data_IF_810981772438
#
_entry.id   IF_810981772438
#
_cell.length_a   1.000
_cell.length_b   1.000
_cell.length_c   1.000
_cell.angle_alpha   90.00
_cell.angle_beta   90.00
_cell.angle_gamma   90.00
#
_symmetry.space_group_name_H-M   'P 1'
#
loop_
_entity.id
_entity.type
_entity.pdbx_description
1 polymer ?
#
# COMPACT_ATOMS: atom_id res chain seq x y z
N UNK A 1 -2.86 -0.72 7.23
CA UNK A 1 -2.13 0.30 7.96
C UNK A 1 -2.16 1.84 6.97
N UNK A 2 -2.47 2.87 7.07
CA UNK A 2 -2.12 4.09 6.03
C UNK A 2 -1.31 5.04 6.67
N UNK A 3 0.00 5.10 6.01
CA UNK A 3 1.25 6.18 6.10
C UNK A 3 0.88 7.04 5.41
N UNK A 4 0.79 8.57 6.33
CA UNK A 4 1.22 9.43 5.25
C UNK A 4 2.59 10.05 5.46
N UNK A 5 2.93 10.79 4.30
CA UNK A 5 4.48 11.28 4.34
C UNK A 5 4.13 12.48 3.55
N UNK A 6 4.08 13.72 4.10
CA UNK A 6 4.69 15.44 3.78
C UNK A 6 5.63 15.88 4.12
N UNK A 7 6.13 16.82 3.30
CA UNK A 7 7.43 17.48 3.23
C UNK A 7 7.28 18.51 4.65
N UNK A 8 8.54 18.73 5.17
CA UNK A 8 8.50 20.07 6.09
C UNK A 8 7.60 20.55 5.68
N UNK A 9 7.32 21.41 7.10
CA UNK A 9 6.42 22.51 7.29
C UNK A 9 7.16 23.61 6.35
N UNK A 10 6.80 24.83 5.19
CA UNK A 10 7.05 25.61 4.91
C UNK A 10 7.83 26.41 5.64
N UNK A 11 9.29 27.14 6.16
CA UNK A 11 9.73 27.73 6.75
C UNK A 11 9.26 28.90 5.76
N UNK A 12 7.96 30.39 6.72
CA UNK A 12 8.02 31.25 5.97
C UNK A 12 8.93 32.09 5.25
N UNK A 13 9.24 32.06 4.33
CA UNK A 13 9.65 32.93 3.24
C UNK A 13 9.27 34.74 3.88
N UNK A 14 8.73 35.18 3.93
CA UNK A 14 8.86 36.08 4.81
C UNK A 14 9.45 36.47 6.06
N UNK A 15 10.31 35.70 6.49
CA UNK A 15 10.82 35.36 7.79
C UNK A 15 12.79 35.82 7.62
N UNK A 16 12.78 35.52 6.37
CA UNK A 16 14.51 36.26 6.07
C UNK A 16 14.44 36.52 4.70
N UNK A 17 14.24 37.92 4.44
CA UNK A 17 14.78 39.08 3.12
C UNK A 17 16.29 38.75 3.09
N UNK A 18 16.95 38.10 3.24
CA UNK A 18 18.57 38.08 2.94
C UNK A 18 19.22 36.82 2.83
N UNK A 19 18.29 35.80 1.80
CA UNK A 19 18.35 34.35 1.08
C UNK A 19 17.64 34.73 -0.28
N UNK A 20 19.26 35.11 -0.73
CA UNK A 20 19.46 35.13 -2.05
C UNK A 20 18.59 34.16 -2.93
N UNK A 21 17.25 33.89 -3.99
CA UNK A 21 16.71 33.39 -4.61
C UNK A 21 17.43 32.39 -5.57
N UNK A 22 18.83 32.67 -6.19
CA UNK A 22 19.09 32.00 -6.53
C UNK A 22 20.64 31.21 -5.95
N UNK A 23 20.98 31.10 -4.83
CA UNK A 23 21.97 30.71 -3.88
C UNK A 23 21.36 28.94 -3.48
N UNK A 24 20.26 28.51 -3.32
CA UNK A 24 20.11 27.24 -3.04
C UNK A 24 20.58 26.05 -4.32
N UNK A 25 21.71 26.08 -4.52
CA UNK A 25 22.44 24.85 -5.52
C UNK A 25 22.17 23.50 -4.95
N UNK A 26 21.68 23.67 -3.91
CA UNK A 26 21.76 21.60 -3.89
C UNK A 26 20.75 21.30 -3.68
N UNK A 27 20.41 19.81 -3.47
CA UNK A 27 19.12 19.39 -3.18
C UNK A 27 18.12 19.82 -1.64
N UNK A 28 17.11 20.10 -1.74
CA UNK A 28 16.16 20.37 -0.77
C UNK A 28 15.86 19.22 0.22
N UNK A 29 16.52 19.49 0.62
CA UNK A 29 16.31 18.20 2.32
C UNK A 29 15.00 18.25 2.82
N UNK A 30 14.83 19.15 2.94
CA UNK A 30 13.30 19.25 3.40
C UNK A 30 12.18 18.91 2.67
N UNK A 31 12.45 18.00 1.51
CA UNK A 31 11.49 17.35 0.78
C UNK A 31 11.56 15.84 0.88
N UNK A 32 10.44 15.47 0.24
CA UNK A 32 10.63 13.83 0.13
C UNK A 32 10.98 13.30 -1.34
N UNK A 33 11.81 12.87 -1.27
CA UNK A 33 12.54 12.21 -2.02
C UNK A 33 12.06 10.87 -2.86
N UNK A 34 12.28 10.26 -3.99
CA UNK A 34 11.94 8.91 -4.19
C UNK A 34 12.22 7.80 -3.69
N UNK A 35 13.49 8.15 -3.32
CA UNK A 35 14.55 7.08 -2.45
C UNK A 35 14.13 7.20 -0.96
N UNK A 36 13.21 8.10 -0.75
CA UNK A 36 12.75 7.77 0.93
C UNK A 36 11.62 6.74 0.62
N UNK A 37 10.71 7.43 -0.58
CA UNK A 37 9.51 6.19 -0.72
C UNK A 37 10.20 4.99 -0.54
N UNK A 38 11.06 4.76 -1.77
CA UNK A 38 11.55 3.41 -1.56
C UNK A 38 12.07 2.95 -0.93
N UNK A 39 12.35 3.01 0.49
CA UNK A 39 12.95 2.17 1.36
C UNK A 39 11.79 2.25 2.24
N UNK A 40 10.51 3.30 2.43
CA UNK A 40 9.81 3.28 3.24
C UNK A 40 8.42 2.16 3.17
N UNK A 41 8.58 1.91 1.38
CA UNK A 41 7.86 1.13 0.62
C UNK A 41 8.57 -0.57 1.02
N UNK A 42 9.82 -0.60 0.56
CA UNK A 42 10.61 -1.43 0.92
C UNK A 42 10.36 -2.63 2.98
N UNK A 43 10.48 -1.46 3.50
CA UNK A 43 10.27 -1.55 4.96
C UNK A 43 8.95 -2.12 5.16
N UNK A 44 7.53 -1.60 4.67
CA UNK A 44 6.60 -2.29 4.66
C UNK A 44 6.36 -3.77 4.08
N UNK A 45 7.02 -3.70 2.79
CA UNK A 45 7.41 -5.25 2.31
C UNK A 45 7.83 -6.25 3.24
N UNK A 46 8.88 -5.72 3.82
CA UNK A 46 9.78 -6.47 4.91
C UNK A 46 9.09 -6.55 6.15
N UNK A 47 7.96 -5.63 6.81
CA UNK A 47 7.25 -6.18 8.05
C UNK A 47 5.81 -6.82 7.51
N UNK A 48 5.76 -7.03 6.51
CA UNK A 48 5.11 -8.69 6.16
C UNK A 48 3.47 -7.64 5.24
N UNK A 49 3.90 -6.42 4.77
CA UNK A 49 2.93 -6.07 3.98
C UNK A 49 2.51 -6.77 2.76
N UNK A 50 1.00 -7.44 2.06
CA UNK A 50 1.06 -8.40 0.73
C UNK A 50 0.55 -7.55 -0.27
N UNK A 51 0.12 -6.17 0.27
CA UNK A 51 -0.45 -5.16 -0.81
C UNK A 51 -0.11 -3.59 -0.23
N UNK A 52 0.18 -2.94 -1.38
CA UNK A 52 0.79 -1.80 -1.16
C UNK A 52 0.51 -0.72 -2.41
N UNK A 53 -0.49 0.13 -1.79
CA UNK A 53 -0.67 1.80 -2.52
C UNK A 53 -0.06 3.07 -2.36
N UNK A 54 0.80 3.81 -3.44
CA UNK A 54 1.21 4.74 -2.97
C UNK A 54 0.00 5.86 -3.97
N UNK A 55 -0.40 6.71 -3.10
CA UNK A 55 -1.21 8.22 -3.57
C UNK A 55 -2.39 7.18 -4.36
N UNK A 56 -2.78 5.92 -4.39
CA UNK A 56 -4.17 5.02 -4.93
C UNK A 56 -2.99 4.40 -6.35
N UNK A 57 -2.00 3.83 -6.55
CA UNK A 57 -1.41 3.60 -7.41
C UNK A 57 -1.00 2.14 -6.73
N UNK A 58 -1.17 1.14 -7.08
CA UNK A 58 -0.49 -0.39 -6.81
C UNK A 58 0.98 -0.34 -7.27
N UNK A 59 1.26 -1.27 -6.13
CA UNK A 59 3.01 -1.56 -6.32
C UNK A 59 2.43 -2.89 -6.61
N UNK A 60 3.36 -3.79 -7.65
CA UNK A 60 3.54 -5.17 -8.02
C UNK A 60 5.35 -4.91 -8.07
N UNK A 61 5.66 -6.12 -8.50
CA UNK A 61 6.85 -7.05 -8.37
C UNK A 61 7.53 -5.78 -9.89
N UNK A 62 6.34 -5.52 -10.85
CA UNK A 62 7.07 -4.56 -11.65
C UNK A 62 6.90 -2.71 -11.63
N UNK A 63 6.62 -2.63 -10.97
CA UNK A 63 6.06 -1.07 -10.00
C UNK A 63 7.76 -0.68 -10.09
N UNK A 64 7.79 0.79 -10.53
CA UNK A 64 8.74 1.60 -10.06
C UNK A 64 8.40 3.36 -9.65
N UNK A 65 9.37 3.44 -8.49
CA UNK A 65 9.25 4.93 -7.79
C UNK A 65 10.37 5.43 -8.63
N UNK A 66 10.15 7.11 -8.98
CA UNK A 66 11.45 7.21 -9.67
C UNK A 66 11.34 8.86 -9.47
N UNK A 67 12.35 9.49 -9.42
CA UNK A 67 12.06 10.96 -10.06
C UNK A 67 12.25 11.55 -11.04
N UNK A 68 11.72 12.41 -11.46
CA UNK A 68 11.60 12.83 -12.63
C UNK A 68 11.23 14.39 -12.93
N UNK A 69 12.42 15.26 -12.65
CA UNK A 69 12.36 16.68 -12.90
C UNK A 69 12.35 16.94 -11.77
N UNK A 70 11.05 17.36 -10.90
CA UNK A 70 10.40 18.14 -9.97
C UNK A 70 9.26 16.84 -9.19
N UNK A 71 9.16 15.95 -9.97
CA UNK A 71 8.15 15.15 -9.42
C UNK A 71 8.78 13.77 -8.95
N UNK A 72 8.24 12.80 -8.12
CA UNK A 72 8.37 11.96 -7.84
C UNK A 72 6.85 10.87 -8.63
N UNK A 73 7.34 10.33 -9.19
CA UNK A 73 6.74 9.07 -10.06
C UNK A 73 6.38 7.61 -9.79
N UNK A 74 5.30 7.11 -9.99
CA UNK A 74 4.64 5.86 -10.07
C UNK A 74 3.97 5.28 -10.97
N UNK A 75 5.24 4.19 -11.71
CA UNK A 75 4.30 3.72 -12.89
C UNK A 75 4.51 4.48 -13.86
N UNK A 76 5.17 5.84 -14.03
CA UNK A 76 4.89 6.62 -15.02
C UNK A 76 4.16 7.70 -14.46
N UNK A 77 3.23 7.34 -13.34
CA UNK A 77 1.83 8.51 -12.92
C UNK A 77 2.70 9.70 -11.60
N UNK A 78 2.58 10.97 -11.77
CA UNK A 78 3.06 11.73 -10.66
C UNK A 78 2.49 11.92 -9.72
N UNK A 79 3.01 11.76 -9.05
CA UNK A 79 2.56 11.76 -7.30
C UNK A 79 2.57 13.43 -6.85
N UNK A 80 1.42 13.76 -6.34
CA UNK A 80 1.10 14.78 -5.55
C UNK A 80 1.51 14.95 -3.78
N UNK A 81 1.94 15.57 -3.08
CA UNK A 81 2.01 15.68 -2.08
C UNK A 81 0.63 15.28 -1.22
N UNK A 82 0.55 15.67 0.02
CA UNK A 82 1.06 13.93 0.80
C UNK A 82 1.10 13.12 0.19
N UNK A 83 2.14 12.49 0.34
CA UNK A 83 2.06 10.96 0.49
C UNK A 83 1.56 9.85 0.77
N UNK A 84 0.32 9.76 0.66
CA UNK A 84 -0.39 8.69 1.18
C UNK A 84 -0.47 6.80 0.68
N UNK A 85 0.61 6.16 1.73
CA UNK A 85 0.90 4.95 1.61
C UNK A 85 0.11 4.07 2.21
N UNK A 86 -0.83 3.39 1.82
CA UNK A 86 -1.88 2.15 2.22
C UNK A 86 -0.82 0.82 2.17
N UNK A 87 -1.03 0.38 3.58
CA UNK A 87 -0.75 -1.38 3.05
C UNK A 87 -1.75 -2.13 3.60
N UNK A 88 -2.03 -3.00 2.97
CA UNK A 88 -2.82 -4.41 3.64
C UNK A 88 -2.01 -5.45 4.37
N UNK A 89 -1.93 -6.48 5.19
CA UNK A 89 -1.17 -7.19 5.78
C UNK A 89 -1.71 -7.50 7.25
N UNK A 90 -0.84 -7.87 8.16
CA UNK A 90 -1.60 -8.69 9.12
C UNK A 90 -1.90 -7.49 10.64
N UNK A 91 -2.91 -7.31 10.90
CA UNK A 91 -3.66 -6.12 11.62
C UNK A 91 -2.81 -6.09 13.23
N UNK A 92 -2.19 -7.32 13.74
CA UNK A 92 -1.55 -7.68 14.81
C UNK A 92 -0.24 -7.45 14.75
N UNK A 93 0.49 -6.89 13.52
CA UNK A 93 1.74 -7.12 13.61
C UNK A 93 2.51 -6.22 13.03
N UNK A 94 1.70 -5.72 11.68
CA UNK A 94 2.40 -5.23 10.26
C UNK A 94 2.92 -3.37 10.64
N UNK A 95 2.33 -2.87 12.16
CA UNK A 95 2.95 -1.30 12.32
C UNK A 95 3.84 -1.42 13.53
N UNK A 96 3.84 -2.73 14.33
CA UNK A 96 5.02 -2.72 15.20
C UNK A 96 6.16 -2.98 14.17
N UNK A 97 6.17 -4.38 13.18
CA UNK A 97 7.32 -4.83 12.58
C UNK A 97 7.94 -3.53 11.84
N UNK A 98 6.89 -2.60 11.24
CA UNK A 98 7.40 -1.85 10.33
C UNK A 98 8.30 -0.49 11.61
N UNK A 99 7.25 -0.20 12.35
CA UNK A 99 8.35 0.87 13.24
C UNK A 99 9.46 0.26 13.41
N UNK A 100 9.80 -1.36 14.43
CA UNK A 100 11.37 -2.01 14.52
C UNK A 100 12.14 -2.01 13.11
N UNK A 101 11.56 -1.90 11.97
CA UNK A 101 12.49 -2.29 10.70
C UNK A 101 12.55 -0.91 10.11
N UNK A 102 13.57 -1.09 9.15
CA UNK A 102 14.60 -0.57 8.25
C UNK A 102 13.37 1.02 7.84
N UNK A 103 12.58 0.99 7.56
CA UNK A 103 11.56 1.61 7.39
C UNK A 103 11.24 2.64 7.30
N UNK A 104 10.40 2.26 9.56
CA UNK A 104 10.16 2.93 10.22
C UNK A 104 11.53 4.01 10.99
N UNK A 105 12.47 3.06 10.92
CA UNK A 105 13.78 3.82 11.23
C UNK A 105 14.33 5.11 10.28
N UNK A 106 14.28 4.48 9.04
CA UNK A 106 14.31 5.61 8.26
C UNK A 106 13.52 6.71 8.55
N UNK A 107 11.90 6.79 8.26
CA UNK A 107 11.44 7.68 8.53
C UNK A 107 11.31 8.49 9.76
N UNK A 108 11.79 7.82 11.23
CA UNK A 108 12.45 8.71 12.45
C UNK A 108 13.27 9.55 12.13
N UNK A 109 14.32 9.00 11.30
CA UNK A 109 15.88 9.35 10.82
C UNK A 109 15.49 11.59 9.78
N UNK A 110 13.94 10.83 8.83
CA UNK A 110 13.43 11.72 8.37
C UNK A 110 13.25 12.70 8.66
N UNK A 111 12.02 12.23 9.84
CA UNK A 111 11.61 13.57 10.80
C UNK A 111 12.26 14.32 12.06
N UNK A 112 13.17 13.55 12.27
CA UNK A 112 14.50 14.34 13.36
C UNK A 112 15.07 15.20 12.68
N UNK A 113 15.60 15.00 11.47
CA UNK A 113 16.84 15.65 11.10
C UNK A 113 16.62 16.75 10.14
N UNK A 114 15.34 16.39 9.52
CA UNK A 114 14.73 16.74 8.39
C UNK A 114 13.36 17.83 8.44
N UNK A 115 13.04 17.61 9.43
CA UNK A 115 11.22 17.77 10.03
C UNK A 115 10.52 17.32 8.82
N UNK A 116 10.69 16.15 8.20
CA UNK A 116 9.82 15.45 7.09
C UNK A 116 8.24 15.05 8.12
N UNK A 117 6.96 15.11 7.81
CA UNK A 117 6.14 15.11 8.54
C UNK A 117 5.59 13.68 7.96
N UNK A 118 5.44 12.38 9.01
CA UNK A 118 4.88 11.31 9.16
C UNK A 118 3.95 11.25 9.79
N UNK A 119 2.59 10.13 9.44
CA UNK A 119 1.50 9.71 10.52
C UNK A 119 1.03 8.68 10.16
N UNK A 120 1.34 7.57 11.10
CA UNK A 120 1.15 5.98 10.78
C UNK A 120 -0.30 6.18 11.37
N UNK A 121 -1.48 5.67 10.37
CA UNK A 121 -2.49 5.03 11.39
C UNK A 121 -3.06 3.36 10.83
N UNK A 122 -3.35 2.93 11.75
CA UNK A 122 -3.83 1.42 12.02
C UNK A 122 -5.39 1.95 11.54
N UNK A 123 -6.08 0.77 10.74
CA UNK A 123 -7.09 1.11 10.48
C UNK A 123 -7.78 -1.05 10.02
N UNK A 124 -8.52 -1.29 10.06
CA UNK A 124 -9.58 -2.33 10.89
C UNK A 124 -9.66 -2.75 9.04
N UNK A 125 -9.98 -1.70 8.23
CA UNK A 125 -10.21 -2.13 6.67
C UNK A 125 -9.24 -1.11 5.42
N UNK A 126 -8.54 -1.06 4.75
CA UNK A 126 -8.38 -0.23 3.75
C UNK A 126 -8.40 -1.08 2.84
N UNK A 127 -8.35 -0.28 1.43
CA UNK A 127 -8.45 -0.70 -0.25
C UNK A 127 -7.36 -0.09 -1.11
N UNK A 128 -6.73 -1.21 -1.40
CA UNK A 128 -5.92 -0.74 -2.17
C UNK A 128 -6.15 -1.72 -3.74
N UNK A 129 -6.20 -0.49 -4.49
CA UNK A 129 -6.67 -0.23 -5.89
C UNK A 129 -6.52 -1.50 -6.62
N UNK A 130 -7.03 -1.87 -7.97
CA UNK A 130 -6.31 -3.49 -8.95
C UNK A 130 -5.22 -2.43 -9.71
N UNK A 131 -3.95 -2.89 -10.02
CA UNK A 131 -3.47 -2.65 -11.37
C UNK A 131 -3.68 -3.30 -12.46
N UNK A 132 -4.30 -2.09 -13.69
CA UNK A 132 -4.19 -2.68 -14.82
C UNK A 132 -3.60 -3.51 -15.60
N UNK A 133 -4.28 -4.56 -15.98
CA UNK A 133 -3.36 -5.40 -16.87
C UNK A 133 -2.51 -5.42 -17.82
N UNK A 134 -1.26 -5.85 -17.59
CA UNK A 134 -0.52 -5.63 -19.28
C UNK A 134 -1.33 -6.84 -20.17
N UNK A 135 -0.98 -6.03 -21.47
CA UNK A 135 -1.75 -6.55 -22.54
C UNK A 135 -0.50 -7.47 -22.83
N UNK A 136 -0.39 -8.81 -23.31
CA UNK A 136 0.62 -9.22 -23.84
C UNK A 136 0.53 -9.52 -25.76
N UNK A 137 1.38 -9.36 -25.96
CA UNK A 137 1.55 -9.31 -27.48
C UNK A 137 2.01 -10.57 -27.97
N UNK A 138 3.12 -11.44 -27.41
CA UNK A 138 3.55 -12.86 -27.55
C UNK A 138 3.68 -13.69 -26.98
N UNK A 139 3.51 -13.50 -25.62
CA UNK A 139 3.67 -14.96 -24.56
C UNK A 139 2.02 -14.95 -24.56
N UNK A 140 1.95 -16.51 -24.55
CA UNK A 140 0.89 -17.33 -24.27
C UNK A 140 0.83 -18.18 -23.30
N UNK A 141 -0.29 -18.42 -22.78
CA UNK A 141 0.13 -19.59 -21.55
C UNK A 141 0.40 -20.58 -22.03
N UNK A 142 1.16 -21.27 -21.58
CA UNK A 142 1.31 -23.01 -21.71
C UNK A 142 -0.04 -23.42 -21.07
N UNK A 143 -0.67 -24.14 -21.93
CA UNK A 143 -1.82 -25.34 -20.77
C UNK A 143 -1.32 -26.07 -20.19
N UNK A 144 -1.33 -25.44 -18.80
CA UNK A 144 -0.90 -26.02 -17.59
C UNK A 144 -2.70 -26.90 -17.29
N UNK A 145 -2.01 -27.86 -16.71
CA UNK A 145 -3.44 -28.78 -16.23
C UNK A 145 -4.26 -28.86 -14.99
N UNK A 146 -4.14 -27.33 -14.89
CA UNK A 146 -5.21 -26.56 -13.47
C UNK A 146 -6.40 -26.39 -14.47
N UNK A 147 -6.92 -26.43 -15.66
CA UNK A 147 -8.04 -25.67 -16.31
C UNK A 147 -8.81 -26.90 -16.68
N UNK A 148 -9.52 -28.23 -16.00
CA UNK A 148 -10.18 -28.33 -15.86
C UNK A 148 -11.28 -28.89 -14.42
N UNK A 149 -11.63 -27.72 -13.95
CA UNK A 149 -12.61 -27.38 -13.41
C UNK A 149 -13.05 -26.59 -13.86
N UNK A 150 -14.03 -27.09 -14.84
CA UNK A 150 -15.69 -26.87 -14.94
C UNK A 150 -16.33 -26.13 -13.79
N UNK A 151 -16.96 -24.23 -14.23
CA UNK A 151 -17.28 -23.99 -12.97
C UNK A 151 -18.31 -25.17 -13.12
N UNK A 152 -18.93 -25.49 -11.34
CA UNK A 152 -19.69 -26.14 -11.34
C UNK A 152 -20.86 -25.43 -10.66
N UNK A 153 -21.62 -25.50 -11.44
CA UNK A 153 -23.41 -25.07 -11.54
C UNK A 153 -23.87 -25.22 -10.15
N UNK A 154 -23.64 -24.53 -8.95
CA UNK A 154 -24.25 -24.04 -8.03
C UNK A 154 -25.87 -24.30 -8.05
N UNK A 155 -26.05 -25.59 -7.87
CA UNK A 155 -27.70 -26.25 -8.11
C UNK A 155 -28.34 -25.50 -6.46
N UNK A 156 -30.09 -24.94 -7.06
CA UNK A 156 -30.60 -24.20 -5.60
C UNK A 156 -30.76 -25.09 -4.46
N UNK A 157 -30.49 -24.48 -3.07
CA UNK A 157 -30.14 -25.88 -2.11
C UNK A 157 -31.57 -25.84 -1.72
N UNK A 158 -32.11 -27.18 -1.44
CA UNK A 158 -33.24 -27.65 -1.26
C UNK A 158 -33.43 -27.71 0.12
N UNK A 159 -34.20 -26.89 1.02
CA UNK A 159 -34.67 -27.30 2.41
C UNK A 159 -34.73 -28.56 2.59
N UNK A 160 -34.30 -29.24 3.28
CA UNK A 160 -34.28 -30.22 3.59
C UNK A 160 -35.81 -30.16 5.00
N UNK A 161 -36.44 -30.47 4.77
CA UNK A 161 -37.87 -30.98 5.80
C UNK A 161 -37.71 -32.15 6.31
N UNK A 162 -37.49 -31.54 7.98
CA UNK A 162 -37.61 -32.63 9.01
C UNK A 162 -38.78 -33.44 8.85
N UNK A 163 -38.36 -35.06 9.21
CA UNK A 163 -39.59 -36.42 9.66
C UNK A 163 -39.74 -36.06 10.96
N UNK A 164 -40.87 -35.72 12.12
CA UNK A 164 -41.43 -35.97 12.47
C UNK A 164 -41.54 -37.26 13.43
N UNK A 165 -41.31 -37.77 15.00
CA UNK A 165 -41.29 -39.12 15.27
C UNK A 165 -43.00 -39.69 15.26
N UNK A 166 -42.99 -41.03 14.97
CA UNK A 166 -44.09 -41.65 15.18
C UNK A 166 -43.98 -42.49 15.89
N UNK A 167 -45.14 -42.05 17.22
CA UNK A 167 -45.08 -43.04 18.57
C UNK A 167 -46.50 -44.19 18.08
N UNK A 168 -46.02 -45.21 18.09
CA UNK A 168 -46.70 -46.39 18.08
C UNK A 168 -46.62 -47.22 20.08
N UNK A 169 -48.01 -46.88 20.99
CA UNK A 169 -48.06 -47.64 21.94
C UNK A 169 -48.88 -48.21 22.04
N UNK A 170 -49.03 -49.45 22.20
CA UNK A 170 -50.08 -50.80 22.23
C UNK A 170 -50.76 -51.03 23.11
N UNK A 171 -51.82 -51.05 23.01
CA UNK A 171 -53.26 -51.36 24.23
C UNK A 171 -52.91 -52.82 24.50
N UNK A 172 -53.63 -53.17 25.88
CA UNK A 172 -54.79 -53.69 25.70
C UNK A 172 -55.75 -52.47 27.55
#
# INVERSE_FOLDING_TARGET
LVLTVDDAAAADPLKNPNVDPGAVTGPDLTKVFATDLQIIVNGLWQAGAEAISVNGHRLTSRSAIRFAGAAILVNYHALTRPYVIIAIGDPGSLSANFADGAGGSHLQSLEANYKIRADIKERDSVVVPGEPALSLRMAKPVQSAVTKQSPKKQAPNKTATKPAPQTTETSP
#
